data_IF_966024838984
#
_entry.id   IF_966024838984
#
_cell.length_a   1.000
_cell.length_b   1.000
_cell.length_c   1.000
_cell.angle_alpha   90.00
_cell.angle_beta   90.00
_cell.angle_gamma   90.00
#
_symmetry.space_group_name_H-M   'P 1'
#
loop_
_entity.id
_entity.type
_entity.pdbx_description
1 polymer ?
#
# COMPACT_ATOMS: atom_id res chain seq x y z
N UNK A 1 -4.15 6.25 3.67
CA UNK A 1 -3.01 6.93 2.72
C UNK A 1 -2.04 7.17 3.71
N UNK A 2 -1.64 8.11 4.49
CA UNK A 2 -1.06 8.62 5.39
C UNK A 2 0.36 7.29 5.61
N UNK A 3 -0.45 6.77 6.34
CA UNK A 3 -0.01 5.46 6.92
C UNK A 3 0.92 4.98 6.48
N UNK A 4 0.86 4.20 5.14
CA UNK A 4 1.35 3.64 3.66
C UNK A 4 2.18 4.45 3.81
N UNK A 5 1.83 5.67 3.16
CA UNK A 5 3.23 6.39 2.81
C UNK A 5 4.53 6.40 3.96
N UNK A 6 4.14 6.63 5.13
CA UNK A 6 4.43 6.49 6.83
C UNK A 6 5.65 5.02 6.63
N UNK A 7 4.54 3.87 5.89
CA UNK A 7 5.28 2.63 6.00
C UNK A 7 6.45 2.53 5.58
N UNK A 8 6.24 3.34 3.98
CA UNK A 8 7.33 3.27 2.89
C UNK A 8 8.53 4.33 3.47
N UNK A 9 8.00 4.96 3.99
CA UNK A 9 9.55 5.95 4.70
C UNK A 9 10.20 4.73 5.22
N UNK A 10 9.69 4.37 6.59
CA UNK A 10 10.30 3.62 7.38
C UNK A 10 11.23 2.51 6.95
N UNK A 11 10.61 1.54 6.05
CA UNK A 11 10.66 0.19 5.32
C UNK A 11 12.09 0.60 4.70
N UNK A 12 12.07 1.66 3.82
CA UNK A 12 13.05 2.22 2.85
C UNK A 12 14.70 2.20 3.46
N UNK A 13 15.15 2.32 4.24
CA UNK A 13 16.19 1.95 4.86
C UNK A 13 16.82 0.16 4.77
N UNK A 14 15.32 0.04 5.18
CA UNK A 14 15.60 -2.08 5.54
C UNK A 14 15.19 -2.77 4.45
N UNK A 15 15.21 -2.33 2.97
CA UNK A 15 14.94 -3.01 1.98
C UNK A 15 15.85 -3.67 1.40
N UNK A 16 15.78 -5.02 0.85
CA UNK A 16 16.75 -6.50 0.56
C UNK A 16 16.87 -6.75 0.88
N UNK A 17 17.31 -8.07 0.23
CA UNK A 17 18.13 -9.28 1.28
C UNK A 17 19.53 -9.10 1.86
N UNK A 18 20.54 -7.82 1.22
CA UNK A 18 21.90 -7.52 2.29
C UNK A 18 21.52 -6.71 3.26
N UNK A 19 20.28 -6.27 3.58
CA UNK A 19 20.02 -5.52 4.77
C UNK A 19 19.89 -6.24 5.62
N UNK A 20 18.70 -7.34 5.21
CA UNK A 20 17.80 -8.73 5.79
C UNK A 20 17.76 -8.65 7.37
N UNK A 21 17.05 -7.41 7.84
CA UNK A 21 16.55 -6.61 8.80
C UNK A 21 15.48 -7.76 9.64
N UNK A 22 15.43 -8.09 10.66
CA UNK A 22 15.04 -9.47 11.52
C UNK A 22 14.38 -8.85 12.90
N UNK A 23 14.79 -7.87 13.04
CA UNK A 23 14.71 -6.90 14.26
C UNK A 23 13.38 -6.31 14.64
N UNK A 24 12.82 -5.76 15.85
CA UNK A 24 11.89 -4.55 15.84
C UNK A 24 12.17 -3.34 16.63
N UNK A 25 13.75 -4.02 17.25
CA UNK A 25 14.52 -2.45 17.86
C UNK A 25 15.05 -1.71 16.82
N UNK A 26 14.86 -0.73 16.34
CA UNK A 26 15.08 0.29 15.14
C UNK A 26 14.82 1.69 15.34
N UNK A 27 15.39 2.51 15.04
CA UNK A 27 14.60 4.15 14.84
C UNK A 27 13.79 4.04 14.08
N UNK A 28 12.47 4.46 14.11
CA UNK A 28 11.70 4.47 13.15
C UNK A 28 11.81 4.86 12.22
N UNK A 29 12.55 6.40 12.01
CA UNK A 29 12.34 7.12 11.08
C UNK A 29 14.30 7.49 11.59
N UNK A 30 14.94 7.91 10.40
CA UNK A 30 16.50 8.00 10.21
C UNK A 30 16.76 8.96 9.14
N UNK A 31 18.05 9.73 9.30
CA UNK A 31 18.24 10.24 8.14
C UNK A 31 18.28 8.90 6.60
N UNK A 32 18.05 7.88 6.92
CA UNK A 32 18.43 7.10 5.19
C UNK A 32 16.69 7.25 5.22
N UNK A 33 15.69 7.43 6.62
CA UNK A 33 14.76 7.01 5.94
C UNK A 33 14.43 7.95 4.84
N UNK A 34 13.42 8.02 3.29
CA UNK A 34 12.93 8.29 2.51
C UNK A 34 11.84 7.78 1.86
N UNK A 35 11.42 8.26 0.95
CA UNK A 35 9.99 7.74 -0.08
C UNK A 35 10.42 7.40 -1.12
N UNK A 36 9.93 6.08 -1.58
CA UNK A 36 9.94 5.31 -3.05
C UNK A 36 8.82 5.35 -3.58
N UNK A 37 8.95 4.35 -4.99
CA UNK A 37 7.34 4.39 -5.78
C UNK A 37 6.41 4.31 -5.22
N UNK A 38 6.79 3.18 -3.87
CA UNK A 38 5.53 2.82 -3.07
C UNK A 38 4.26 4.72 -2.63
N UNK A 39 5.09 5.43 -2.41
CA UNK A 39 4.72 6.67 -1.84
C UNK A 39 4.25 7.28 -3.13
N UNK A 40 5.14 7.33 -4.19
CA UNK A 40 4.75 8.00 -5.78
C UNK A 40 3.09 7.43 -6.52
N UNK A 41 3.49 6.63 -6.30
CA UNK A 41 2.10 5.59 -6.46
C UNK A 41 1.16 5.67 -5.82
N UNK A 42 0.89 5.94 -4.47
CA UNK A 42 0.04 5.85 -3.82
C UNK A 42 -0.66 7.32 -3.96
N UNK A 43 0.12 7.98 -4.08
CA UNK A 43 -0.17 9.64 -4.58
C UNK A 43 -1.39 9.72 -5.83
N UNK A 44 -0.26 9.34 -7.03
CA UNK A 44 -0.86 9.00 -8.07
C UNK A 44 -2.39 8.40 -8.43
N UNK A 45 -2.47 7.56 -7.83
CA UNK A 45 -3.96 6.46 -7.61
C UNK A 45 -5.30 7.02 -6.75
N UNK A 46 -4.20 7.80 -5.44
CA UNK A 46 -5.24 8.67 -4.97
C UNK A 46 -5.82 9.65 -5.51
N UNK A 47 -4.92 10.46 -6.76
CA UNK A 47 -5.73 11.39 -7.45
C UNK A 47 -6.51 10.97 -8.60
N UNK A 48 -6.01 9.66 -9.20
CA UNK A 48 -6.60 8.67 -10.17
C UNK A 48 -8.10 8.49 -9.60
N UNK A 49 -8.42 7.95 -8.63
CA UNK A 49 -9.95 7.55 -8.03
C UNK A 49 -10.92 8.95 -7.74
N UNK A 50 -10.16 9.63 -7.32
CA UNK A 50 -10.57 10.88 -7.09
C UNK A 50 -11.45 11.49 -8.39
N UNK A 51 -10.48 11.38 -9.66
CA UNK A 51 -11.02 11.97 -10.65
C UNK A 51 -11.77 11.18 -11.67
N UNK A 52 -11.67 9.98 -10.85
CA UNK A 52 -12.23 8.53 -11.75
C UNK A 52 -13.74 8.75 -11.40
N UNK A 53 -14.32 9.22 -10.14
CA UNK A 53 -15.57 9.68 -9.89
C UNK A 53 -16.21 8.40 -9.50
N UNK A 54 -15.62 7.01 -8.76
CA UNK A 54 -16.26 6.04 -8.99
C UNK A 54 -16.87 5.47 -10.25
N UNK A 55 -16.09 5.75 -11.27
CA UNK A 55 -16.74 5.50 -12.40
C UNK A 55 -15.64 4.50 -13.39
N UNK A 56 -15.75 3.09 -13.07
CA UNK A 56 -14.68 2.13 -13.88
C UNK A 56 -14.06 2.37 -14.80
N UNK A 57 -14.42 2.69 -16.19
CA UNK A 57 -13.51 2.75 -17.30
C UNK A 57 -12.85 4.76 -17.40
N UNK A 58 -13.71 5.52 -16.48
CA UNK A 58 -13.07 7.13 -16.08
C UNK A 58 -12.26 6.63 -15.31
N UNK A 59 -12.31 5.73 -13.90
CA UNK A 59 -10.92 5.46 -13.24
C UNK A 59 -9.53 5.04 -13.78
N UNK A 60 -9.99 4.06 -14.58
CA UNK A 60 -9.00 3.22 -15.38
C UNK A 60 -8.15 4.42 -16.03
N UNK A 61 -8.86 5.01 -16.70
CA UNK A 61 -7.94 6.12 -17.60
C UNK A 61 -7.41 7.28 -17.26
N UNK A 62 -8.14 7.69 -15.79
CA UNK A 62 -7.34 8.60 -14.41
C UNK A 62 -6.32 7.81 -13.90
N UNK A 63 -6.48 6.45 -13.32
CA UNK A 63 -5.45 6.41 -12.84
C UNK A 63 -3.70 6.07 -13.73
N UNK A 64 -4.78 5.89 -14.63
CA UNK A 64 -3.04 4.94 -15.98
C UNK A 64 -2.45 6.61 -16.32
N UNK A 65 -3.26 7.63 -16.24
CA UNK A 65 -3.01 9.11 -16.99
C UNK A 65 -1.99 9.32 -14.94
N UNK A 66 -2.70 9.35 -14.32
CA UNK A 66 -1.47 10.24 -13.15
C UNK A 66 -0.63 9.33 -12.60
N UNK A 67 -0.87 7.32 -12.74
CA UNK A 67 0.86 7.40 -12.56
C UNK A 67 1.76 7.29 -13.64
N UNK A 68 1.35 7.60 -14.87
CA UNK A 68 2.89 7.86 -16.03
C UNK A 68 3.09 9.52 -15.58
N UNK A 69 2.31 10.43 -15.33
CA UNK A 69 2.35 11.57 -14.92
C UNK A 69 3.23 11.37 -13.83
N UNK A 70 3.46 11.29 -12.85
CA UNK A 70 4.10 11.28 -11.68
C UNK A 70 5.29 10.54 -11.60
N UNK A 71 5.38 8.97 -12.10
CA UNK A 71 6.21 8.20 -12.48
C UNK A 71 7.25 9.16 -13.02
N UNK A 72 6.95 9.93 -14.33
CA UNK A 72 7.85 10.81 -15.11
C UNK A 72 8.42 12.27 -14.11
N UNK A 73 7.69 12.23 -13.52
CA UNK A 73 8.01 13.71 -12.08
C UNK A 73 9.10 12.88 -11.00
N UNK A 74 9.02 11.10 -10.84
CA UNK A 74 10.01 11.03 -10.16
C UNK A 74 10.94 9.86 -10.83
N UNK A 75 11.24 10.41 -11.67
CA UNK A 75 11.92 8.93 -12.36
C UNK A 75 12.89 8.57 -11.52
N UNK A 76 13.36 8.82 -10.27
CA UNK A 76 14.57 7.78 -9.40
C UNK A 76 13.83 7.20 -8.07
N UNK A 77 12.24 6.95 -8.02
CA UNK A 77 11.73 6.82 -6.90
C UNK A 77 12.38 5.25 -6.59
N UNK A 78 12.43 4.73 -7.63
CA UNK A 78 12.49 3.13 -7.33
C UNK A 78 11.89 1.95 -8.07
N UNK A 79 10.93 2.28 -9.52
CA UNK A 79 10.27 1.65 -10.29
C UNK A 79 11.01 0.04 -10.55
N UNK A 80 10.23 -0.74 -10.26
CA UNK A 80 10.68 -2.17 -11.34
C UNK A 80 10.63 -1.69 -12.84
N UNK A 81 11.43 -2.91 -13.33
CA UNK A 81 11.60 -2.55 -14.67
C UNK A 81 11.09 -2.99 -15.81
N UNK A 82 9.77 -3.42 -15.54
CA UNK A 82 8.77 -3.71 -16.31
C UNK A 82 7.78 -2.53 -16.07
N UNK A 83 7.78 -2.10 -15.20
CA UNK A 83 7.05 -0.35 -14.74
C UNK A 83 7.54 0.65 -15.70
N UNK A 84 9.13 0.83 -15.54
CA UNK A 84 9.39 1.65 -16.03
C UNK A 84 9.57 1.49 -17.65
N UNK A 85 9.35 0.32 -18.32
CA UNK A 85 9.25 0.65 -19.34
C UNK A 85 7.72 0.89 -19.73
N UNK A 86 7.05 0.90 -19.11
CA UNK A 86 5.25 0.95 -19.16
C UNK A 86 5.15 2.26 -19.21
N UNK A 87 5.89 3.08 -18.45
CA UNK A 87 5.39 4.45 -18.18
C UNK A 87 6.08 5.48 -19.26
N UNK A 88 7.12 4.90 -20.35
CA UNK A 88 7.32 5.58 -21.47
C UNK A 88 7.03 4.59 -22.50
N UNK A 89 6.03 3.54 -22.47
CA UNK A 89 5.50 3.35 -23.86
C UNK A 89 4.69 4.46 -24.49
N UNK A 90 4.23 4.25 -25.99
CA UNK A 90 3.47 4.90 -26.41
C UNK A 90 1.95 4.44 -26.36
N UNK A 91 1.75 3.45 -26.45
CA UNK A 91 0.49 2.52 -25.49
C UNK A 91 1.34 1.55 -24.41
N UNK A 92 0.57 2.60 -23.40
CA UNK A 92 0.52 1.81 -22.08
C UNK A 92 0.07 0.62 -21.57
N UNK A 93 -0.49 -0.42 -22.24
CA UNK A 93 -0.97 -1.70 -22.14
C UNK A 93 -0.97 -2.67 -20.72
N UNK A 94 -1.88 -2.66 -19.79
CA UNK A 94 -1.54 -3.66 -18.74
C UNK A 94 -0.64 -4.82 -19.37
N UNK A 95 0.32 -5.25 -18.86
CA UNK A 95 1.25 -6.67 -19.10
C UNK A 95 1.63 -7.44 -17.94
N UNK A 96 0.22 -7.66 -17.38
CA UNK A 96 -0.22 -9.31 -16.65
C UNK A 96 0.53 -9.26 -15.29
N UNK A 97 1.30 -8.14 -14.82
CA UNK A 97 2.08 -8.17 -13.45
C UNK A 97 1.05 -8.86 -12.16
N UNK A 98 1.97 -9.77 -11.54
CA UNK A 98 1.26 -10.43 -10.37
C UNK A 98 2.62 -9.64 -9.07
N UNK A 99 3.16 -8.70 -9.59
CA UNK A 99 3.63 -8.30 -8.47
C UNK A 99 3.27 -6.82 -6.94
N UNK A 100 3.66 -6.85 -5.80
CA UNK A 100 3.27 -6.58 -4.93
C UNK A 100 2.68 -4.92 -5.36
N UNK A 101 3.39 -4.67 -6.47
CA UNK A 101 3.29 -2.87 -6.79
C UNK A 101 1.54 -2.45 -7.04
N UNK A 102 0.60 -3.30 -6.75
CA UNK A 102 -1.07 -3.04 -6.91
C UNK A 102 -1.26 -2.56 -5.91
N UNK A 103 -0.74 -3.87 -4.87
CA UNK A 103 -1.37 -3.79 -3.28
C UNK A 103 -0.88 -2.68 -2.63
N UNK A 104 0.57 -1.93 -2.86
CA UNK A 104 1.30 -0.92 -2.09
C UNK A 104 0.79 0.27 -2.65
N UNK A 105 0.15 0.70 -3.60
CA UNK A 105 -0.78 1.62 -4.02
C UNK A 105 -2.19 1.71 -4.12
N UNK A 106 -2.84 1.24 -3.30
CA UNK A 106 -4.22 0.56 -3.53
C UNK A 106 -5.22 1.54 -2.42
N UNK A 107 -4.33 1.92 -1.50
CA UNK A 107 -4.52 2.49 0.20
C UNK A 107 -6.10 3.56 0.05
N UNK A 108 -5.87 4.18 -0.83
CA UNK A 108 -7.08 5.55 -1.25
C UNK A 108 -8.29 4.35 -1.67
N UNK A 109 -8.41 3.70 -2.29
CA UNK A 109 -9.76 2.93 -2.64
C UNK A 109 -10.07 2.50 -1.16
N UNK A 110 -9.28 1.62 -0.20
CA UNK A 110 -10.16 1.53 1.09
C UNK A 110 -10.57 2.32 1.81
N UNK A 111 -10.22 3.92 1.56
CA UNK A 111 -11.00 5.11 2.16
C UNK A 111 -12.12 5.90 1.27
N UNK A 112 -12.29 5.90 -0.01
CA UNK A 112 -12.80 6.84 -0.99
C UNK A 112 -14.37 6.12 -1.12
N UNK A 113 -14.87 4.95 -0.69
CA UNK A 113 -16.08 4.68 -1.07
C UNK A 113 -16.94 3.84 0.03
N UNK A 114 -18.28 4.04 0.12
CA UNK A 114 -18.92 3.84 1.06
C UNK A 114 -19.37 2.45 1.52
N UNK A 115 -19.41 1.62 0.39
CA UNK A 115 -19.55 -0.10 0.33
C UNK A 115 -18.10 -0.44 0.00
N UNK A 116 -18.15 -1.95 0.43
CA UNK A 116 -16.85 -3.30 0.13
C UNK A 116 -16.94 -3.48 -0.85
N UNK A 117 -18.01 -3.50 -1.71
CA UNK A 117 -18.00 -4.24 -3.08
C UNK A 117 -17.71 -2.81 -4.02
N UNK A 118 -18.19 -1.71 -3.86
CA UNK A 118 -17.33 -0.61 -4.32
C UNK A 118 -16.08 -0.21 -4.22
N UNK A 119 -15.62 -0.65 -3.31
CA UNK A 119 -14.04 -0.54 -2.95
C UNK A 119 -13.25 -1.81 -3.71
N UNK A 120 -14.17 -3.09 -3.38
CA UNK A 120 -13.39 -4.06 -4.36
C UNK A 120 -13.09 -3.84 -5.90
N UNK A 121 -14.59 -3.08 -6.19
CA UNK A 121 -14.32 -2.45 -8.01
C UNK A 121 -13.31 -2.10 -7.99
N UNK A 122 -13.48 -0.77 -6.79
CA UNK A 122 -12.40 0.41 -7.77
C UNK A 122 -10.57 -0.05 -7.25
N UNK A 123 -10.53 -1.15 -5.98
CA UNK A 123 -8.94 -1.55 -6.22
C UNK A 123 -8.54 -2.39 -7.46
N UNK A 124 -10.18 -3.05 -7.72
CA UNK A 124 -9.42 -3.82 -9.16
C UNK A 124 -9.22 -2.96 -10.32
N UNK A 125 -9.89 -2.42 -10.59
CA UNK A 125 -9.85 -0.79 -11.45
C UNK A 125 -8.49 -0.64 -11.43
N UNK A 126 -7.90 -0.40 -10.24
CA UNK A 126 -6.67 0.15 -10.13
C UNK A 126 -5.09 -0.64 -10.24
N UNK A 127 -5.89 -2.33 -9.94
CA UNK A 127 -4.56 -3.55 -10.29
C UNK A 127 -4.78 -3.07 -12.03
N UNK A 128 -5.64 -3.34 -12.57
CA UNK A 128 -5.69 -3.77 -14.12
C UNK A 128 -4.81 -2.50 -15.01
N UNK A 129 -4.47 -1.29 -14.11
CA UNK A 129 -3.99 -0.50 -15.44
C UNK A 129 -2.43 -1.11 -15.62
N UNK A 130 -1.93 -1.48 -14.83
CA UNK A 130 -0.79 -2.87 -15.26
C UNK A 130 -0.35 -4.22 -14.46
N UNK A 131 -1.01 -4.62 -13.62
CA UNK A 131 -1.05 -5.17 -12.84
C UNK A 131 -2.49 -6.49 -13.15
N UNK A 132 -3.12 -6.75 -14.34
CA UNK A 132 -4.30 -7.45 -14.64
C UNK A 132 -4.12 -8.68 -14.42
N UNK A 133 -3.11 -9.34 -13.92
CA UNK A 133 -2.77 -11.18 -13.24
C UNK A 133 -4.13 -11.21 -12.21
N UNK A 134 -4.51 -12.56 -11.81
CA UNK A 134 -5.58 -12.30 -10.96
C UNK A 134 -4.57 -12.71 -9.75
N UNK A 135 -3.42 -12.63 -9.39
CA UNK A 135 -3.06 -12.59 -8.51
C UNK A 135 -2.79 -10.99 -7.79
N UNK A 136 -2.15 -9.65 -9.17
CA UNK A 136 -2.13 -8.81 -8.71
C UNK A 136 -3.27 -7.72 -8.92
N UNK A 137 -4.41 -8.38 -9.11
CA UNK A 137 -5.92 -7.73 -8.55
C UNK A 137 -6.37 -8.20 -6.93
N UNK A 138 -5.75 -9.56 -6.86
CA UNK A 138 -6.56 -9.96 -5.60
C UNK A 138 -6.03 -9.14 -4.48
N UNK A 139 -4.20 -9.13 -5.03
CA UNK A 139 -3.80 -8.44 -3.90
C UNK A 139 -4.29 -6.71 -3.40
N UNK A 140 -4.34 -6.16 -4.28
CA UNK A 140 -4.85 -4.89 -4.49
C UNK A 140 -6.63 -4.62 -3.70
N UNK A 141 -7.39 -5.48 -4.46
CA UNK A 141 -8.34 -5.95 -3.70
C UNK A 141 -8.46 -6.52 -2.20
N UNK A 142 -7.83 -7.57 -1.76
CA UNK A 142 -7.24 -7.74 -0.07
C UNK A 142 -6.97 -6.55 0.60
N UNK A 143 -6.03 -5.68 0.11
CA UNK A 143 -5.36 -4.40 0.68
C UNK A 143 -6.31 -3.72 1.17
N UNK A 144 -7.10 -3.08 -0.04
CA UNK A 144 -8.07 -2.51 -0.10
C UNK A 144 -9.71 -2.57 1.03
N UNK A 145 -9.84 -4.07 1.01
CA UNK A 145 -10.76 -4.42 1.62
C UNK A 145 -10.24 -4.51 2.73
N UNK A 146 -9.13 -5.00 3.30
CA UNK A 146 -8.48 -4.77 4.79
C UNK A 146 -8.59 -3.63 5.35
N UNK A 147 -8.65 -2.86 4.67
CA UNK A 147 -8.76 -0.96 5.24
C UNK A 147 -9.67 -0.52 5.73
N UNK A 148 -11.20 -0.98 4.31
CA UNK A 148 -12.26 -0.74 4.75
C UNK A 148 -12.92 -1.44 5.72
N UNK A 149 -12.87 -2.71 6.37
CA UNK A 149 -12.87 -3.28 7.04
C UNK A 149 -12.93 -2.79 8.48
N UNK A 150 -11.16 -2.33 8.81
CA UNK A 150 -10.29 -1.79 9.84
C UNK A 150 -11.40 -0.08 10.17
N UNK A 151 -11.33 0.77 9.24
CA UNK A 151 -12.28 2.13 9.35
C UNK A 151 -13.54 1.96 9.54
N UNK A 152 -14.05 0.84 8.90
CA UNK A 152 -15.83 0.54 9.79
C UNK A 152 -15.98 0.01 10.78
N UNK A 153 -14.67 -0.32 11.52
CA UNK A 153 -14.67 -0.92 12.93
C UNK A 153 -15.16 -2.32 13.19
N UNK A 154 -14.45 -2.68 12.14
CA UNK A 154 -14.41 -4.69 12.02
C UNK A 154 -13.44 -5.00 12.89
N UNK A 155 -13.41 -6.14 14.07
CA UNK A 155 -12.48 -6.80 14.82
C UNK A 155 -11.26 -7.16 13.51
N UNK A 156 -9.92 -7.37 14.54
CA UNK A 156 -9.10 -8.44 13.71
C UNK A 156 -9.54 -9.51 13.45
N UNK A 157 -10.94 -10.24 14.46
CA UNK A 157 -10.70 -11.81 13.78
C UNK A 157 -11.48 -11.98 12.70
N UNK A 158 -12.34 -10.81 12.64
CA UNK A 158 -13.59 -10.74 11.57
C UNK A 158 -12.76 -10.15 10.40
N UNK A 159 -11.75 -9.19 10.44
CA UNK A 159 -10.56 -8.73 8.93
C UNK A 159 -10.24 -10.39 8.79
N UNK A 160 -9.65 -11.13 9.31
CA UNK A 160 -8.76 -12.29 9.26
C UNK A 160 -10.04 -13.44 8.59
N UNK A 161 -10.67 -13.53 8.81
CA UNK A 161 -11.91 -14.00 8.83
C UNK A 161 -12.46 -14.28 6.87
N UNK A 162 -12.62 -12.93 7.17
CA UNK A 162 -13.28 -12.48 5.53
C UNK A 162 -11.69 -12.45 4.82
N UNK A 163 -10.43 -12.34 4.86
CA UNK A 163 -9.57 -12.36 4.16
C UNK A 163 -9.48 -13.88 3.88
N UNK A 164 -9.65 -14.85 4.71
CA UNK A 164 -9.04 -16.05 4.47
C UNK A 164 -9.95 -16.89 3.67
N UNK A 165 -11.42 -16.49 3.99
CA UNK A 165 -12.85 -17.07 3.06
C UNK A 165 -12.47 -16.65 1.83
N UNK A 166 -12.35 -14.80 1.11
CA UNK A 166 -12.45 -14.07 0.22
C UNK A 166 -11.46 -14.20 -0.55
N UNK A 167 -10.24 -14.39 0.04
CA UNK A 167 -8.95 -14.42 -0.82
C UNK A 167 -8.08 -15.51 -0.99
N UNK A 168 -8.16 -16.55 0.16
CA UNK A 168 -7.73 -17.57 0.29
C UNK A 168 -6.69 -17.52 0.73
N UNK A 169 -5.66 -16.33 1.36
CA UNK A 169 -5.01 -16.41 2.12
C UNK A 169 -4.77 -16.80 3.40
N UNK A 170 -3.65 -17.49 3.78
CA UNK A 170 -3.28 -18.40 4.92
C UNK A 170 -2.65 -16.81 5.83
N UNK A 171 -3.07 -16.81 6.67
CA UNK A 171 -2.82 -16.00 8.05
C UNK A 171 -2.89 -16.37 9.36
N UNK A 172 -2.50 -17.70 9.36
CA UNK A 172 -2.58 -18.43 10.76
C UNK A 172 -0.95 -18.78 11.00
N UNK A 173 0.19 -18.17 10.17
CA UNK A 173 1.16 -17.72 10.80
C UNK A 173 1.61 -16.87 11.65
N UNK A 174 2.38 -16.61 12.35
CA UNK A 174 2.93 -15.45 12.88
C UNK A 174 4.18 -14.73 12.54
N UNK A 175 4.29 -13.57 12.99
CA UNK A 175 5.90 -12.67 12.42
C UNK A 175 6.77 -13.67 12.93
N UNK A 176 7.02 -14.48 14.03
CA UNK A 176 8.02 -14.69 14.39
C UNK A 176 8.36 -16.46 14.11
N UNK A 177 7.05 -16.54 13.38
CA UNK A 177 7.46 -17.75 12.18
C UNK A 177 8.18 -17.67 10.82
N UNK A 178 7.46 -16.70 10.34
CA UNK A 178 7.92 -15.95 9.30
C UNK A 178 9.05 -15.51 8.65
N UNK A 179 9.64 -14.56 10.23
CA UNK A 179 10.56 -13.67 9.83
C UNK A 179 12.27 -14.33 9.88
N UNK A 180 12.20 -15.91 9.84
CA UNK A 180 13.75 -16.84 9.75
C UNK A 180 13.85 -17.03 8.28
N UNK A 181 12.60 -17.14 7.39
CA UNK A 181 12.91 -17.40 6.45
C UNK A 181 12.45 -16.47 5.54
N UNK A 182 12.00 -15.47 5.60
CA UNK A 182 11.21 -14.68 4.49
C UNK A 182 12.28 -13.96 4.24
N UNK A 183 12.72 -13.40 2.86
CA UNK A 183 13.44 -13.01 1.94
C UNK A 183 12.75 -11.77 1.26
N UNK A 184 13.80 -11.21 0.30
CA UNK A 184 13.18 -10.77 -0.77
C UNK A 184 12.23 -11.17 -1.41
N UNK A 185 10.72 -10.28 -1.64
CA UNK A 185 9.80 -11.38 -2.69
C UNK A 185 9.28 -10.18 -3.18
N UNK A 186 8.83 -9.58 -4.61
CA UNK A 186 8.11 -8.95 -4.73
C UNK A 186 6.60 -9.24 -5.60
N UNK A 187 6.07 -10.37 -4.86
CA UNK A 187 5.10 -10.77 -5.35
C UNK A 187 3.70 -10.74 -4.51
N UNK A 188 2.57 -10.13 -5.01
CA UNK A 188 1.30 -10.25 -3.89
C UNK A 188 0.73 -11.14 -3.27
N UNK A 189 1.14 -12.46 -3.94
CA UNK A 189 1.15 -13.84 -3.11
C UNK A 189 1.86 -14.29 -1.76
N UNK A 190 2.90 -13.53 -1.86
CA UNK A 190 4.05 -13.78 -0.83
C UNK A 190 4.46 -12.25 0.02
N UNK A 191 3.72 -11.09 -0.23
CA UNK A 191 3.78 -10.05 0.42
C UNK A 191 2.35 -9.30 1.12
N UNK A 192 1.56 -9.92 0.43
CA UNK A 192 0.37 -9.41 1.13
C UNK A 192 -0.24 -10.00 2.19
N UNK A 193 -0.45 -11.32 2.37
CA UNK A 193 -0.57 -12.00 3.75
C UNK A 193 0.20 -11.87 4.74
N UNK A 194 2.07 -11.72 4.77
CA UNK A 194 2.55 -11.15 5.39
C UNK A 194 2.44 -10.11 5.80
N UNK A 195 2.30 -9.01 4.97
CA UNK A 195 1.74 -7.81 5.55
C UNK A 195 0.50 -7.27 6.38
N UNK A 196 -0.30 -7.77 6.32
CA UNK A 196 -2.03 -8.78 7.14
C UNK A 196 -1.55 -9.18 8.59
N UNK A 197 -0.69 -10.20 8.27
CA UNK A 197 -0.42 -10.79 9.77
C UNK A 197 0.53 -10.12 10.37
N UNK A 198 1.55 -8.78 9.93
CA UNK A 198 2.14 -8.38 10.40
C UNK A 198 1.42 -6.91 11.28
N UNK A 199 -0.10 -6.44 10.69
CA UNK A 199 -0.83 -5.75 11.15
C UNK A 199 -1.95 -6.58 12.53
N UNK A 200 -2.09 -7.82 12.27
CA UNK A 200 -3.35 -8.47 12.73
C UNK A 200 -2.35 -9.20 14.39
N UNK A 201 -1.40 -9.46 14.21
CA UNK A 201 -0.60 -9.28 15.60
C UNK A 201 0.01 -7.67 16.22
N UNK A 202 0.01 -6.38 15.63
CA UNK A 202 0.27 -5.62 16.47
C UNK A 202 -0.70 -5.43 17.59
N UNK A 203 -0.24 -4.30 18.39
CA UNK A 203 -1.12 -3.97 19.71
C UNK A 203 -1.18 -2.06 19.67
N UNK A 204 -0.35 -1.46 18.28
CA UNK A 204 -0.59 -0.03 18.47
C UNK A 204 0.04 0.04 16.64
N UNK A 205 -0.18 1.22 16.43
CA UNK A 205 0.11 1.47 14.77
C UNK A 205 1.61 1.22 14.79
N UNK A 206 2.18 1.86 15.84
CA UNK A 206 3.72 1.83 15.44
C UNK A 206 4.72 0.13 15.65
N UNK A 207 3.69 -0.04 16.16
CA UNK A 207 4.27 -1.70 16.78
C UNK A 207 3.83 -2.80 15.25
N UNK A 208 2.83 -1.97 14.90
CA UNK A 208 2.27 -2.69 13.16
C UNK A 208 3.60 -2.60 12.28
N UNK A 209 4.28 -1.22 12.14
CA UNK A 209 5.39 -1.25 11.10
C UNK A 209 6.43 -1.69 11.59
N UNK A 210 6.58 -2.00 12.93
CA UNK A 210 8.20 -2.50 13.58
C UNK A 210 7.96 -3.92 13.31
N UNK A 211 6.60 -4.63 13.28
CA UNK A 211 6.26 -6.10 12.98
C UNK A 211 6.54 -6.54 11.45
N UNK A 212 5.82 -5.13 10.36
CA UNK A 212 6.24 -5.45 9.00
C UNK A 212 7.51 -5.27 8.37
N UNK A 213 8.52 -4.28 9.08
CA UNK A 213 9.84 -4.32 8.62
C UNK A 213 11.12 -5.28 9.10
N UNK A 214 10.55 -6.11 10.70
CA UNK A 214 11.33 -7.18 10.95
C UNK A 214 11.13 -8.40 10.24
N UNK A 215 10.27 -8.40 8.82
CA UNK A 215 9.83 -9.30 8.30
C UNK A 215 11.21 -9.41 7.47
N UNK A 216 11.72 -8.51 7.27
CA UNK A 216 12.91 -8.14 6.41
C UNK A 216 12.75 -8.29 4.91
N UNK A 217 13.20 -8.15 3.55
CA UNK A 217 12.60 -8.19 2.51
C UNK A 217 12.78 -7.05 1.48
N UNK A 218 11.44 -7.24 1.01
CA UNK A 218 10.87 -5.88 0.63
C UNK A 218 10.24 -5.13 1.73
N UNK A 219 10.80 -4.35 2.50
CA UNK A 219 10.48 -4.08 3.69
C UNK A 219 10.02 -3.22 3.98
N UNK A 220 10.05 -1.75 2.91
CA UNK A 220 9.12 -0.88 2.75
C UNK A 220 7.91 -0.94 1.86
N UNK A 221 7.27 -2.12 0.99
CA UNK A 221 6.11 -2.33 0.56
C UNK A 221 5.81 -2.87 1.94
N UNK A 222 6.17 -4.39 2.57
CA UNK A 222 4.85 -4.50 3.47
C UNK A 222 5.12 -3.69 4.17
N UNK A 223 5.84 -2.42 4.85
CA UNK A 223 5.64 -1.65 5.77
C UNK A 223 4.13 -0.79 5.50
N UNK A 224 4.40 -0.23 3.95
CA UNK A 224 3.88 0.25 2.96
C UNK A 224 2.20 -0.07 3.36
N UNK A 225 1.85 -1.32 2.65
CA UNK A 225 0.57 -1.66 2.74
C UNK A 225 0.13 -1.94 4.78
N UNK A 226 0.73 -2.55 5.15
CA UNK A 226 1.00 -2.56 6.78
C UNK A 226 0.41 -1.23 7.61
N UNK A 227 0.79 -0.38 7.08
CA UNK A 227 0.72 0.92 7.71
C UNK A 227 -0.44 1.86 6.92
N UNK A 228 -0.66 1.49 6.28
CA UNK A 228 -2.20 1.73 5.71
C UNK A 228 -3.25 0.95 6.42
N UNK A 229 -3.02 -0.13 6.30
CA UNK A 229 -4.03 -0.72 7.24
C UNK A 229 -4.41 -0.45 8.88
N UNK A 230 -3.09 -0.49 9.33
CA UNK A 230 -2.87 0.40 10.77
C UNK A 230 -3.79 1.72 10.93
N UNK A 231 -2.78 2.38 9.99
CA UNK A 231 -3.89 3.75 10.14
C UNK A 231 -5.35 3.78 10.24
N UNK A 232 -6.02 3.05 9.47
CA UNK A 232 -7.41 2.59 9.07
C UNK A 232 -7.78 1.78 10.52
N UNK A 233 -6.73 1.08 10.96
CA UNK A 233 -7.21 0.71 12.45
C UNK A 233 -7.72 1.51 13.50
N UNK A 234 -5.95 1.84 14.09
CA UNK A 234 -5.57 2.64 15.33
C UNK A 234 -5.49 4.19 15.04
N UNK A 235 -5.96 4.92 13.59
CA UNK A 235 -5.16 6.04 13.76
C UNK A 235 -4.21 6.13 13.65
N UNK A 236 -3.49 7.27 12.95
CA UNK A 236 -2.37 7.62 13.40
C UNK A 236 -1.49 8.78 14.19
N UNK A 237 -0.80 8.40 15.34
CA UNK A 237 -0.61 9.52 16.06
C UNK A 237 -0.15 10.66 15.56
N UNK A 238 -0.11 11.58 15.85
CA UNK A 238 -0.06 12.75 15.34
C UNK A 238 1.62 13.50 15.20
N UNK A 239 2.45 13.01 15.89
CA UNK A 239 3.68 13.18 16.16
C UNK A 239 4.08 12.60 14.19
N UNK A 240 3.67 11.20 14.40
CA UNK A 240 4.40 10.47 13.19
C UNK A 240 3.60 11.13 12.04
N UNK A 241 2.23 11.57 12.23
CA UNK A 241 1.65 12.58 10.60
C UNK A 241 2.29 13.59 10.45
N UNK A 242 2.64 14.78 11.70
CA UNK A 242 3.54 15.53 11.30
C UNK A 242 4.85 15.23 10.59
N UNK A 243 6.01 14.52 11.08
CA UNK A 243 6.89 13.99 10.78
C UNK A 243 7.11 13.17 9.19
N UNK A 244 6.17 12.65 9.19
CA UNK A 244 5.50 12.20 8.05
C UNK A 244 5.65 13.53 6.70
N UNK A 245 5.19 14.64 6.97
CA UNK A 245 4.13 15.74 6.54
C UNK A 245 5.47 16.29 6.02
N UNK A 246 6.11 16.54 6.29
CA UNK A 246 7.85 17.60 6.79
C UNK A 246 8.62 16.40 5.93
N UNK A 247 8.48 15.32 5.49
CA UNK A 247 9.61 14.57 4.56
C UNK A 247 9.05 14.59 3.26
N UNK A 248 7.54 14.73 3.15
CA UNK A 248 6.94 15.16 1.24
C UNK A 248 6.97 15.73 0.89
N UNK A 249 7.21 16.28 -0.33
CA UNK A 249 7.25 16.84 -1.14
C UNK A 249 5.94 17.78 -1.75
N UNK A 250 5.87 19.12 -2.47
CA UNK A 250 4.62 19.81 -1.45
C UNK A 250 3.13 19.10 -2.28
N UNK A 251 3.58 18.62 -3.85
CA UNK A 251 2.34 17.96 -4.67
C UNK A 251 2.12 16.40 -3.86
N UNK A 252 2.80 16.04 -3.69
CA UNK A 252 2.24 14.55 -2.81
C UNK A 252 2.00 15.35 -1.39
N UNK A 253 1.81 16.01 -0.62
CA UNK A 253 1.15 16.30 0.32
C UNK A 253 -0.38 17.05 -0.19
N UNK A 254 -0.30 18.00 -1.44
CA UNK A 254 -1.50 18.44 -2.29
C UNK A 254 -2.56 17.12 -2.04
N UNK A 255 -1.95 16.07 -2.64
CA UNK A 255 -2.53 14.61 -3.33
C UNK A 255 -3.00 14.23 -2.21
N UNK A 256 -2.64 14.11 -1.04
CA UNK A 256 -2.90 13.53 0.52
C UNK A 256 -3.90 14.58 1.33
N UNK A 257 -4.15 15.94 0.96
CA UNK A 257 -4.94 16.90 1.10
C UNK A 257 -6.21 16.86 0.66
N UNK A 258 -6.23 16.55 -0.43
CA UNK A 258 -7.29 16.38 -1.65
C UNK A 258 -7.94 14.94 -1.10
N UNK A 259 -7.42 13.93 -0.86
CA UNK A 259 -7.79 12.67 -0.26
C UNK A 259 -8.61 12.85 0.66
N UNK A 260 -8.10 13.84 1.95
CA UNK A 260 -9.04 13.72 3.07
C UNK A 260 -9.86 14.49 2.91
N UNK A 261 -9.93 15.68 2.15
CA UNK A 261 -10.91 16.68 1.49
C UNK A 261 -12.52 15.75 0.84
N UNK A 262 -11.97 14.90 0.23
CA UNK A 262 -12.80 14.02 -0.46
C UNK A 262 -13.46 13.22 0.49
N UNK A 263 -13.05 12.45 1.70
CA UNK A 263 -13.18 11.25 2.98
C UNK A 263 -14.16 12.07 3.57
N UNK A 264 -13.64 13.64 4.00
CA UNK A 264 -14.40 14.73 5.17
C UNK A 264 -16.01 14.82 3.75
N UNK A 265 -16.17 15.19 3.05
CA UNK A 265 -17.39 15.04 1.95
C UNK A 265 -18.36 14.11 2.01
N UNK A 266 -17.58 12.73 2.50
CA UNK A 266 -18.35 11.29 2.49
C UNK A 266 -19.13 11.03 3.86
N UNK A 267 -18.52 12.06 4.70
CA UNK A 267 -19.53 11.90 6.40
C UNK A 267 -20.31 12.96 6.40
#
# INVERSE_FOLDING_TARGET
MLGAILGDIVGSPYEFDHNNYKHKDFPLLSEKSHFTDDTVMTAAVAVGLIDGKGLPERTFCAVQHEMRFWGREYPHAGYGGMFRRWLHAENPNPYGSFGNGSAMRVSAAGWLFDTLDKTLEMAKVTAEVTHNHPEGIKGAQATAAVIFLARTGHSKPEIKQYVEQTFGYDLNRTCDEIRPTYHHVETCQETVPEAIIAFLESVSFEDALRNAVSLGGDSDTLACITGGIAEAFYGMPQELRDETLKRLPEDIREAYDLLCFMIAKMI
#
